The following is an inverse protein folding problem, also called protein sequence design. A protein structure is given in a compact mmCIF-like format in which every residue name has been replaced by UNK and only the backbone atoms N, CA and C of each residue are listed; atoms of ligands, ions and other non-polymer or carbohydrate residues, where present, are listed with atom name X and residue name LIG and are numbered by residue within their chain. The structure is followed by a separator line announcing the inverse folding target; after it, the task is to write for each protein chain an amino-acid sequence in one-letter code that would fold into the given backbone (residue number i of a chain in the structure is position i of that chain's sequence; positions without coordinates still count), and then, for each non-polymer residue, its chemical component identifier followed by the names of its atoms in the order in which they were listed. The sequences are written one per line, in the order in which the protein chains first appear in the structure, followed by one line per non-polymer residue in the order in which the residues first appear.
data_IF_394447657831
#
_entry.id   IF_394447657831
#
_cell.length_a   1.000
_cell.length_b   1.000
_cell.length_c   1.000
_cell.angle_alpha   90.00
_cell.angle_beta   90.00
_cell.angle_gamma   90.00
#
_symmetry.space_group_name_H-M   'P 1'
#
loop_
_entity.id
_entity.type
_entity.pdbx_description
1 polymer ?
#
# COMPACT_ATOMS: atom_id res chain seq x y z
N UNK A 1 30.72 10.36 3.24
CA UNK A 1 29.57 8.98 2.95
C UNK A 1 29.02 8.61 1.90
N UNK A 2 29.07 7.66 1.46
CA UNK A 2 28.45 6.92 0.11
C UNK A 2 27.11 7.05 0.09
N UNK A 3 26.58 8.13 -0.39
CA UNK A 3 24.78 8.58 -0.93
C UNK A 3 24.52 8.17 -2.47
N UNK A 4 23.11 7.55 -2.58
CA UNK A 4 22.60 7.63 -3.32
C UNK A 4 22.61 8.95 -4.32
N UNK A 5 23.02 8.78 -5.56
CA UNK A 5 22.86 10.11 -6.45
C UNK A 5 21.52 10.57 -6.70
N UNK A 6 20.73 9.31 -6.76
CA UNK A 6 18.79 9.79 -6.96
C UNK A 6 18.27 9.06 -5.87
N UNK A 7 17.14 9.83 -5.55
CA UNK A 7 16.21 8.99 -4.75
C UNK A 7 14.78 9.16 -6.15
N UNK A 8 13.82 7.76 -4.97
CA UNK A 8 12.90 7.81 -5.70
C UNK A 8 12.06 7.79 -4.28
N UNK A 9 10.63 8.76 -4.65
CA UNK A 9 9.18 9.60 -3.39
C UNK A 9 8.41 8.86 -4.28
N UNK A 10 7.91 8.27 -2.73
CA UNK A 10 6.48 7.59 -2.73
C UNK A 10 5.61 8.78 -2.85
N UNK A 11 4.59 8.92 -3.02
CA UNK A 11 3.49 9.86 -2.20
C UNK A 11 2.30 9.16 -1.67
N UNK A 12 1.99 9.08 -0.11
CA UNK A 12 0.89 8.72 0.41
C UNK A 12 0.07 9.69 0.37
N UNK A 13 -0.13 10.63 0.71
CA UNK A 13 -1.27 11.28 1.13
C UNK A 13 -2.34 11.10 1.20
N UNK A 14 -2.85 10.85 -0.29
CA UNK A 14 -4.56 10.22 -0.84
C UNK A 14 -4.66 9.26 -0.08
N UNK A 15 -3.85 8.47 0.37
CA UNK A 15 -4.29 6.92 0.99
C UNK A 15 -4.12 7.20 2.74
N UNK A 16 -2.44 6.90 2.43
CA UNK A 16 -2.61 7.24 4.17
C UNK A 16 -2.69 8.65 4.95
N UNK A 17 -2.11 9.47 4.46
CA UNK A 17 -2.74 11.02 5.12
C UNK A 17 -4.23 11.60 5.63
N UNK A 18 -5.31 10.60 4.37
CA UNK A 18 -6.55 11.31 4.06
C UNK A 18 -7.35 10.35 5.09
N UNK A 19 -6.59 9.45 5.76
CA UNK A 19 -7.25 8.20 6.47
C UNK A 19 -7.35 8.59 8.06
N UNK A 20 -6.52 9.00 8.28
CA UNK A 20 -6.72 9.83 9.21
C UNK A 20 -7.06 11.19 9.31
N UNK A 21 -7.88 11.84 8.54
CA UNK A 21 -9.02 13.03 8.88
C UNK A 21 -10.24 12.66 9.35
N UNK A 22 -10.45 13.51 10.03
CA UNK A 22 -11.94 13.33 10.38
C UNK A 22 -13.13 13.47 9.56
N UNK A 23 -12.77 14.42 8.68
CA UNK A 23 -13.67 14.76 7.49
C UNK A 23 -13.39 14.23 6.18
N UNK A 24 -14.46 13.19 6.05
CA UNK A 24 -14.39 12.72 4.29
C UNK A 24 -14.53 13.46 3.34
N UNK A 25 -12.94 13.67 3.04
CA UNK A 25 -12.45 14.34 2.13
C UNK A 25 -12.89 13.94 0.23
N UNK A 26 -13.62 14.92 -0.37
CA UNK A 26 -14.40 14.26 -1.54
C UNK A 26 -13.43 13.88 -2.27
N UNK A 27 -13.82 12.98 -3.56
CA UNK A 27 -13.46 12.67 -4.64
C UNK A 27 -12.59 13.44 -5.24
N UNK A 28 -13.61 14.14 -5.61
CA UNK A 28 -12.76 15.82 -6.30
C UNK A 28 -11.67 16.56 -6.13
N UNK A 29 -11.18 16.21 -4.28
CA UNK A 29 -10.18 16.93 -4.01
C UNK A 29 -8.98 16.14 -3.93
N UNK A 30 -9.58 14.44 -4.05
CA UNK A 30 -8.66 13.27 -3.74
C UNK A 30 -7.64 13.79 -5.05
N UNK A 31 -8.94 13.39 -5.89
CA UNK A 31 -8.20 13.37 -7.43
C UNK A 31 -7.02 15.20 -7.75
N UNK A 32 -7.91 16.18 -7.67
CA UNK A 32 -6.94 17.14 -7.82
C UNK A 32 -5.48 17.01 -7.14
N UNK A 33 -5.18 16.46 -5.96
CA UNK A 33 -3.99 16.13 -5.05
C UNK A 33 -3.27 14.90 -5.76
N UNK A 34 -3.71 14.26 -6.65
CA UNK A 34 -3.26 13.02 -7.71
C UNK A 34 -2.47 14.00 -8.56
N UNK A 35 -3.11 14.80 -9.03
CA UNK A 35 -3.19 15.32 -10.89
C UNK A 35 -1.80 16.20 -10.31
N UNK A 36 -1.81 16.98 -9.16
CA UNK A 36 -0.86 17.86 -8.87
C UNK A 36 0.47 17.24 -8.27
N UNK A 37 0.56 16.03 -7.99
CA UNK A 37 1.46 14.85 -7.55
C UNK A 37 2.28 14.57 -8.97
N UNK A 38 1.45 14.20 -9.95
CA UNK A 38 1.92 13.92 -10.88
C UNK A 38 2.28 14.46 -12.10
N UNK A 39 1.77 16.00 -11.83
CA UNK A 39 2.19 17.24 -12.61
C UNK A 39 3.47 17.96 -11.99
N UNK A 40 3.76 17.78 -10.51
CA UNK A 40 5.04 18.02 -9.71
C UNK A 40 6.50 16.83 -9.91
N UNK A 41 5.73 15.69 -10.50
CA UNK A 41 6.99 14.87 -11.09
C UNK A 41 7.14 13.50 -10.41
N UNK A 42 5.89 13.33 -9.05
CA UNK A 42 5.86 12.24 -8.81
C UNK A 42 5.38 10.91 -9.36
N UNK A 43 5.81 9.95 -9.16
CA UNK A 43 5.88 9.09 -9.90
C UNK A 43 5.25 7.32 -9.29
N UNK A 44 5.25 7.33 -7.99
CA UNK A 44 4.82 5.91 -7.23
C UNK A 44 3.49 6.98 -6.55
N UNK A 45 2.35 6.65 -6.42
CA UNK A 45 1.40 7.01 -6.27
C UNK A 45 0.51 6.28 -5.40
N UNK A 46 0.40 6.30 -3.97
CA UNK A 46 -0.77 5.73 -3.45
C UNK A 46 -1.66 5.80 -3.04
N UNK A 47 -3.47 5.69 -4.02
CA UNK A 47 -4.58 6.55 -4.41
C UNK A 47 -5.02 5.89 -3.38
N UNK A 48 -5.72 4.60 -2.84
CA UNK A 48 -6.71 4.53 -2.07
C UNK A 48 -6.57 2.96 -1.04
N UNK A 49 -7.49 2.40 -0.51
CA UNK A 49 -7.46 1.15 0.14
C UNK A 49 -8.70 0.73 -0.46
N UNK A 50 -8.85 -0.72 -0.85
CA UNK A 50 -9.64 -1.56 -1.26
C UNK A 50 -10.57 -2.42 -0.42
N UNK A 51 -10.00 -1.97 0.95
CA UNK A 51 -10.90 -2.71 1.87
C UNK A 51 -12.00 -2.45 2.39
N UNK A 52 -12.59 -2.63 3.42
CA UNK A 52 -14.06 -3.06 3.15
C UNK A 52 -14.43 -0.75 4.11
N UNK A 53 -15.64 -0.21 3.44
CA UNK A 53 -15.58 1.08 3.31
C UNK A 53 -16.35 1.08 4.99
N UNK A 54 -17.42 -0.04 5.59
CA UNK A 54 -17.40 0.30 6.39
C UNK A 54 -16.16 0.61 7.63
N UNK A 55 -15.68 -0.33 7.42
CA UNK A 55 -14.11 0.08 8.59
C UNK A 55 -13.10 1.47 8.06
N UNK A 56 -13.36 1.64 6.76
CA UNK A 56 -12.59 2.76 6.24
C UNK A 56 -13.51 3.67 5.31
N UNK A 57 -14.35 4.53 5.86
CA UNK A 57 -15.14 5.27 5.03
C UNK A 57 -13.97 5.96 4.19
N UNK A 58 -13.20 6.88 4.42
CA UNK A 58 -12.29 7.79 3.39
C UNK A 58 -12.52 6.65 2.47
N UNK A 59 -12.21 5.42 1.99
CA UNK A 59 -11.60 4.94 0.92
C UNK A 59 -13.00 4.60 0.49
N UNK A 60 -14.23 4.71 0.44
CA UNK A 60 -15.92 4.13 -0.07
C UNK A 60 -15.77 4.57 -1.55
N UNK A 61 -15.06 5.56 -1.72
CA UNK A 61 -14.80 6.37 -3.18
C UNK A 61 -13.53 5.53 -4.48
N UNK A 62 -13.03 4.41 -3.70
CA UNK A 62 -11.67 3.86 -4.67
C UNK A 62 -12.04 3.66 -6.12
N UNK A 63 -12.99 3.16 -6.28
CA UNK A 63 -13.15 2.93 -7.95
C UNK A 63 -13.58 3.93 -8.56
N UNK A 64 -14.58 5.34 -8.02
CA UNK A 64 -14.62 6.58 -8.81
C UNK A 64 -13.50 7.15 -9.12
N UNK A 65 -12.72 7.19 -7.74
CA UNK A 65 -10.91 8.00 -7.86
C UNK A 65 -10.28 7.36 -9.36
N UNK A 66 -9.98 5.40 -9.15
CA UNK A 66 -9.36 5.58 -10.51
C UNK A 66 -9.61 5.27 -11.58
N UNK A 67 -11.04 5.17 -11.61
CA UNK A 67 -11.86 5.85 -12.68
C UNK A 67 -10.97 7.35 -13.09
N UNK A 68 -11.36 8.22 -12.35
CA UNK A 68 -11.62 9.76 -12.95
C UNK A 68 -9.90 9.69 -13.26
N UNK A 69 -8.82 8.67 -12.29
CA UNK A 69 -7.41 9.63 -12.67
C UNK A 69 -7.01 9.21 -14.22
N UNK A 70 -7.77 7.90 -14.21
CA UNK A 70 -7.40 6.74 -15.52
C UNK A 70 -7.81 7.91 -16.72
N UNK A 71 -9.18 8.64 -16.28
CA UNK A 71 -9.63 9.75 -17.47
C UNK A 71 -9.39 11.08 -17.37
N UNK A 72 -8.20 11.54 -16.54
CA UNK A 72 -8.09 12.91 -16.17
C UNK A 72 -7.53 13.02 -17.11
N UNK A 73 -8.06 14.21 -17.83
CA UNK A 73 -7.67 15.24 -19.16
C UNK A 73 -6.39 15.70 -18.65
N UNK A 74 -5.64 16.24 -17.86
CA UNK A 74 -4.94 16.58 -16.75
C UNK A 74 -3.20 15.60 -17.41
N UNK A 75 -3.72 14.64 -16.52
CA UNK A 75 -2.99 13.52 -16.53
C UNK A 75 -2.43 12.44 -17.00
N UNK A 76 -3.19 12.03 -17.41
CA UNK A 76 -3.14 10.64 -18.16
C UNK A 76 -2.66 10.20 -19.15
N UNK A 77 -2.15 11.24 -19.68
CA UNK A 77 -0.94 10.70 -20.55
C UNK A 77 0.24 10.48 -20.42
N UNK A 78 0.36 11.41 -18.90
CA UNK A 78 2.04 11.24 -18.31
C UNK A 78 1.81 9.30 -17.21
N UNK A 79 0.66 8.95 -17.30
CA UNK A 79 0.65 7.75 -16.46
C UNK A 79 1.05 6.49 -16.79
N UNK A 80 1.36 6.56 -18.44
CA UNK A 80 2.50 5.49 -18.43
C UNK A 80 4.05 5.36 -17.78
N UNK A 81 4.03 6.52 -17.27
CA UNK A 81 5.47 6.57 -16.57
C UNK A 81 5.08 6.24 -14.64
N UNK A 82 4.16 6.53 -14.37
CA UNK A 82 3.43 6.61 -13.03
C UNK A 82 2.87 4.92 -12.37
N UNK A 83 3.36 4.78 -11.57
CA UNK A 83 2.64 3.94 -10.62
C UNK A 83 1.62 4.47 -9.70
N UNK A 84 0.39 3.48 -10.05
CA UNK A 84 -0.56 3.63 -9.06
C UNK A 84 -0.59 2.63 -8.44
N UNK A 85 -0.36 2.76 -6.80
CA UNK A 85 -1.09 1.74 -5.95
C UNK A 85 -2.14 1.52 -5.21
N UNK A 86 -2.63 0.43 -4.89
CA UNK A 86 -3.51 0.51 -3.96
C UNK A 86 -3.25 -0.22 -2.75
N UNK A 87 -3.97 -0.09 -1.45
CA UNK A 87 -3.69 -0.84 -0.79
C UNK A 87 -5.02 -2.13 -0.74
N UNK A 88 -4.57 -3.36 -0.43
CA UNK A 88 -5.56 -4.76 -0.60
C UNK A 88 -4.89 -5.76 0.83
N UNK A 89 -5.09 -5.23 2.21
CA UNK A 89 -4.23 -6.25 3.03
C UNK A 89 -5.09 -7.34 3.43
N UNK A 90 -6.61 -7.77 2.71
CA UNK A 90 -7.38 -8.89 2.67
C UNK A 90 -7.43 -9.48 1.06
N UNK A 91 -8.22 -10.52 1.28
CA UNK A 91 -8.26 -11.19 -0.01
C UNK A 91 -9.36 -10.72 -1.02
N UNK A 92 -10.60 -10.16 -0.14
CA UNK A 92 -11.30 -9.81 -0.90
C UNK A 92 -11.24 -8.22 -1.72
N UNK A 93 -10.34 -7.70 -1.15
CA UNK A 93 -9.73 -6.31 -1.53
C UNK A 93 -8.39 -6.68 -2.83
N UNK A 94 -7.74 -7.61 -2.88
CA UNK A 94 -6.89 -8.05 -3.67
C UNK A 94 -8.28 -8.20 -4.87
N UNK A 95 -9.08 -9.29 -5.16
CA UNK A 95 -9.92 -9.46 -5.66
C UNK A 95 -10.64 -8.11 -6.42
N UNK A 96 -11.04 -7.38 -5.60
CA UNK A 96 -11.71 -5.97 -6.39
C UNK A 96 -10.40 -4.91 -6.93
N UNK A 97 -9.43 -5.24 -6.51
CA UNK A 97 -7.92 -5.33 -7.22
C UNK A 97 -8.00 -5.46 -8.53
N UNK A 98 -8.05 -6.58 -8.99
CA UNK A 98 -7.80 -7.50 -9.84
C UNK A 98 -8.81 -7.20 -10.83
N UNK A 99 -10.69 -7.35 -10.37
CA UNK A 99 -11.57 -7.08 -10.89
C UNK A 99 -11.31 -5.75 -11.52
N UNK A 100 -10.63 -4.09 -11.27
CA UNK A 100 -10.79 -3.23 -11.47
C UNK A 100 -9.66 -3.31 -12.44
N UNK A 101 -8.28 -3.65 -12.52
CA UNK A 101 -7.77 -4.01 -13.06
C UNK A 101 -7.91 -4.49 -14.82
N UNK A 102 -8.53 -5.52 -14.66
CA UNK A 102 -9.40 -6.32 -15.72
C UNK A 102 -10.28 -5.25 -16.64
N UNK A 103 -11.26 -4.51 -15.58
CA UNK A 103 -11.76 -3.76 -16.10
C UNK A 103 -11.24 -2.20 -16.54
N UNK A 104 -10.06 -1.98 -17.14
CA UNK A 104 -9.30 -1.19 -17.39
C UNK A 104 -8.99 0.05 -16.71
N UNK A 105 -9.42 0.38 -15.10
CA UNK A 105 -9.10 1.17 -14.23
C UNK A 105 -8.31 0.94 -13.15
N UNK A 106 -8.37 -0.27 -13.02
CA UNK A 106 -7.56 -0.39 -11.58
C UNK A 106 -6.11 0.02 -11.58
N UNK A 107 -5.47 -0.57 -10.14
CA UNK A 107 -4.14 0.18 -10.09
C UNK A 107 -3.02 -0.97 -10.84
N UNK A 108 -2.13 -0.36 -10.84
CA UNK A 108 -0.48 -0.81 -11.20
C UNK A 108 0.27 -1.98 -10.65
N UNK A 109 -0.27 -1.62 -9.03
CA UNK A 109 0.43 -2.39 -8.01
C UNK A 109 -0.39 -2.47 -6.84
N UNK A 110 -0.23 -3.50 -5.68
CA UNK A 110 -1.24 -3.32 -4.89
C UNK A 110 -0.33 -3.37 -3.67
N UNK A 111 -0.37 -3.00 -2.55
CA UNK A 111 0.24 -3.17 -1.06
C UNK A 111 -0.41 -4.65 -0.42
N UNK A 112 0.49 -4.92 0.06
CA UNK A 112 -0.10 -6.08 1.27
C UNK A 112 0.63 -5.52 2.73
N UNK A 113 0.42 -6.18 3.65
CA UNK A 113 0.69 -5.73 4.71
C UNK A 113 1.01 -6.68 6.34
N UNK A 114 2.07 -7.17 6.65
CA UNK A 114 2.08 -7.68 7.99
C UNK A 114 3.33 -7.22 8.85
N UNK A 115 2.49 -7.06 10.29
CA UNK A 115 3.10 -6.92 11.04
C UNK A 115 4.40 -8.04 11.83
N UNK A 116 5.36 -7.25 12.26
CA UNK A 116 5.92 -8.64 13.16
C UNK A 116 5.56 -8.93 14.59
N UNK A 117 4.69 -7.72 15.34
CA UNK A 117 3.81 -8.08 16.29
C UNK A 117 2.56 -9.21 15.60
N UNK A 118 2.49 -10.01 16.28
CA UNK A 118 1.02 -11.37 15.95
C UNK A 118 -0.41 -10.43 16.71
N UNK A 119 -0.27 -10.44 17.88
CA UNK A 119 -1.02 -9.06 18.01
C UNK A 119 -1.38 -7.96 17.01
N UNK A 120 -0.45 -7.14 17.04
CA UNK A 120 -1.13 -5.99 16.18
C UNK A 120 -1.10 -6.88 14.49
N UNK A 121 -0.69 -7.53 14.35
CA UNK A 121 -0.88 -8.01 12.53
C UNK A 121 -2.44 -8.87 13.26
N UNK A 122 -3.29 -9.43 14.10
CA UNK A 122 -4.29 -9.93 14.52
C UNK A 122 -4.86 -8.56 14.09
N UNK A 123 -5.04 -7.28 15.30
CA UNK A 123 -5.95 -6.29 14.80
C UNK A 123 -5.88 -5.60 13.68
N UNK A 124 -4.48 -5.77 13.21
CA UNK A 124 -4.58 -4.76 11.70
C UNK A 124 -5.40 -5.24 10.68
N UNK A 125 -5.25 -6.86 10.47
CA UNK A 125 -5.86 -7.52 9.16
C UNK A 125 -7.13 -8.38 9.61
N UNK A 126 -7.07 -8.95 10.71
CA UNK A 126 -8.09 -9.89 11.58
C UNK A 126 -7.31 -11.19 11.19
N UNK A 127 -6.31 -10.95 10.92
CA UNK A 127 -5.31 -12.84 10.47
C UNK A 127 -4.59 -12.81 11.54
N UNK A 128 -4.06 -14.25 12.09
CA UNK A 128 -2.89 -13.99 12.55
C UNK A 128 -2.09 -14.61 11.65
N UNK A 129 -0.23 -14.32 11.86
CA UNK A 129 1.16 -14.11 10.94
C UNK A 129 0.36 -15.44 10.29
N UNK A 130 -0.03 -16.81 10.13
CA UNK A 130 0.46 -18.06 9.83
C UNK A 130 -1.15 -17.60 8.27
N UNK A 131 -2.39 -16.87 9.19
CA UNK A 131 -3.64 -17.46 8.19
C UNK A 131 -3.05 -16.10 6.87
N UNK A 132 -2.02 -15.47 7.18
CA UNK A 132 -1.62 -14.29 6.50
C UNK A 132 -0.75 -14.20 5.35
N UNK A 133 0.36 -15.26 5.98
CA UNK A 133 1.14 -15.66 4.99
C UNK A 133 0.36 -16.67 4.00
N UNK A 134 -0.46 -17.80 4.32
CA UNK A 134 -1.34 -18.46 3.53
C UNK A 134 -2.23 -17.72 2.56
N UNK A 135 -2.74 -16.99 2.89
CA UNK A 135 -3.34 -16.08 2.20
C UNK A 135 -2.32 -15.37 1.09
N UNK A 136 -1.17 -14.60 1.51
CA UNK A 136 -0.70 -14.10 0.53
C UNK A 136 -0.26 -14.74 -0.33
N UNK A 137 0.59 -15.70 -0.23
CA UNK A 137 0.76 -17.03 -0.57
C UNK A 137 0.35 -17.19 -2.24
N UNK A 138 -1.07 -17.74 -1.60
CA UNK A 138 -2.43 -17.69 -2.46
C UNK A 138 -2.49 -16.64 -3.46
N UNK A 139 -2.84 -15.82 -3.15
CA UNK A 139 -3.13 -14.54 -4.00
C UNK A 139 -2.26 -13.58 -4.76
N UNK A 140 -0.60 -13.75 -4.31
CA UNK A 140 0.22 -12.88 -4.86
C UNK A 140 0.10 -13.71 -6.61
N UNK A 141 0.16 -14.70 -6.72
CA UNK A 141 0.28 -15.07 -8.24
C UNK A 141 -1.15 -14.98 -8.91
N UNK A 142 -2.24 -14.70 -8.67
CA UNK A 142 -3.32 -14.60 -8.89
C UNK A 142 -3.37 -12.78 -9.26
N UNK A 143 -3.00 -12.19 -9.10
CA UNK A 143 -2.47 -10.56 -8.60
C UNK A 143 -1.38 -10.66 -10.09
N UNK A 144 -0.46 -11.02 -10.01
CA UNK A 144 1.13 -11.48 -11.24
C UNK A 144 -0.07 -11.39 -12.48
N UNK A 145 -1.15 -12.65 -12.67
CA UNK A 145 -1.74 -13.07 -13.73
C UNK A 145 -2.67 -12.10 -14.44
N UNK A 146 -3.18 -11.18 -13.43
CA UNK A 146 -3.83 -9.95 -13.56
C UNK A 146 -3.32 -8.90 -14.15
N UNK A 147 -1.78 -9.06 -14.11
CA UNK A 147 -1.15 -7.94 -14.64
C UNK A 147 -0.85 -6.60 -13.50
N UNK A 148 -0.92 -7.46 -12.40
CA UNK A 148 -0.37 -6.21 -11.07
C UNK A 148 0.70 -6.46 -10.27
N UNK A 149 1.40 -5.74 -10.20
CA UNK A 149 2.91 -5.45 -9.02
C UNK A 149 2.61 -5.88 -7.87
N UNK A 150 3.17 -6.62 -6.62
CA UNK A 150 2.87 -6.52 -5.62
C UNK A 150 4.55 -5.80 -4.59
N UNK A 151 3.47 -5.30 -3.62
CA UNK A 151 4.52 -4.41 -2.64
C UNK A 151 4.19 -5.84 -1.23
N UNK A 152 4.90 -5.96 -0.57
CA UNK A 152 5.08 -6.54 1.02
C UNK A 152 5.52 -5.24 1.56
N UNK A 153 4.35 -5.15 2.76
CA UNK A 153 5.17 -3.65 3.59
C UNK A 153 5.29 -4.84 5.24
N UNK A 154 6.41 -4.73 5.93
CA UNK A 154 6.50 -4.80 7.05
C UNK A 154 6.34 -3.95 8.12
N UNK A 155 5.88 -3.97 9.06
CA UNK A 155 5.19 -3.40 9.79
C UNK A 155 5.85 -3.48 11.15
N UNK A 156 6.18 -2.74 12.51
CA UNK A 156 6.79 -3.02 13.79
C UNK A 156 7.23 -3.22 13.91
N UNK A 157 8.50 -2.58 12.96
CA UNK A 157 10.21 -3.24 12.94
C UNK A 157 10.49 -2.81 14.12
N UNK A 158 10.47 -1.38 14.38
CA UNK A 158 11.17 -0.57 15.54
C UNK A 158 10.47 -0.70 16.89
N UNK A 159 9.27 -1.16 16.82
CA UNK A 159 8.66 -1.13 18.12
C UNK A 159 6.91 -1.74 17.82
N UNK A 160 6.06 -2.61 18.69
CA UNK A 160 4.66 -2.92 18.65
C UNK A 160 3.73 -1.58 19.92
N UNK A 161 2.77 -0.94 19.61
CA UNK A 161 2.18 -0.35 20.52
C UNK A 161 1.17 -1.06 21.21
N UNK A 162 1.27 -2.50 20.96
CA UNK A 162 0.65 -3.52 21.76
C UNK A 162 2.16 -4.73 22.91
N UNK A 163 2.51 -5.03 22.15
CA UNK A 163 3.53 -5.68 22.20
C UNK A 163 4.80 -5.09 22.93
N UNK A 164 5.42 -4.06 22.34
CA UNK A 164 6.22 -3.15 22.94
C UNK A 164 7.53 -3.45 22.39
N UNK A 165 8.73 -3.74 22.65
CA UNK A 165 10.01 -3.95 21.61
C UNK A 165 9.95 -4.88 20.99
N UNK A 166 10.63 -5.14 19.44
CA UNK A 166 10.27 -6.42 18.28
C UNK A 166 12.56 -6.50 18.01
N UNK A 167 12.02 -7.74 17.85
CA UNK A 167 13.60 -8.11 17.26
C UNK A 167 13.28 -7.71 15.66
N UNK A 168 14.37 -6.93 15.14
CA UNK A 168 14.74 -6.70 14.09
C UNK A 168 14.77 -7.60 12.78
N UNK A 169 15.26 -8.84 13.37
CA UNK A 169 15.79 -10.41 12.84
C UNK A 169 14.73 -10.58 12.79
N UNK A 170 13.31 -9.97 12.88
CA UNK A 170 12.29 -10.58 12.21
C UNK A 170 11.54 -9.97 10.85
N UNK A 171 12.12 -8.52 10.82
CA UNK A 171 11.45 -7.96 9.76
C UNK A 171 12.25 -8.33 8.47
N UNK A 172 13.79 -8.71 8.64
CA UNK A 172 14.63 -9.27 8.20
C UNK A 172 14.13 -10.94 7.10
N UNK A 173 13.26 -11.13 8.37
CA UNK A 173 13.05 -12.85 7.66
C UNK A 173 11.66 -12.56 7.10
N UNK A 174 11.18 -11.80 7.44
CA UNK A 174 9.86 -11.33 6.86
C UNK A 174 9.56 -10.01 5.41
N UNK A 175 10.55 -9.72 5.12
CA UNK A 175 10.86 -9.24 4.06
C UNK A 175 11.56 -10.00 3.19
N UNK A 176 12.36 -11.15 3.42
CA UNK A 176 13.14 -11.85 2.80
C UNK A 176 11.76 -13.07 1.94
N UNK A 177 10.81 -13.22 3.20
CA UNK A 177 9.59 -14.32 3.07
C UNK A 177 8.64 -13.42 1.83
N UNK A 178 9.02 -12.29 1.76
CA UNK A 178 8.24 -11.21 0.55
C UNK A 178 8.35 -11.72 -0.79
N UNK A 179 9.55 -11.19 -0.60
CA UNK A 179 10.53 -12.25 -2.20
C UNK A 179 10.19 -13.49 -2.37
N UNK A 180 10.25 -14.24 -1.15
CA UNK A 180 10.46 -15.67 -1.64
C UNK A 180 8.83 -16.14 -1.97
N UNK A 181 8.07 -15.46 -1.69
CA UNK A 181 6.63 -15.90 -2.44
C UNK A 181 6.16 -14.85 -3.01
N UNK A 182 6.96 -14.29 -3.84
CA UNK A 182 6.73 -13.46 -5.63
C UNK A 182 6.19 -11.56 -5.18
N UNK A 183 6.52 -11.36 -4.15
CA UNK A 183 6.67 -9.74 -3.93
C UNK A 183 7.80 -9.22 -5.15
N UNK A 184 7.18 -8.11 -5.84
CA UNK A 184 8.18 -7.24 -6.38
C UNK A 184 8.90 -6.20 -5.90
N UNK A 185 8.72 -5.30 -4.94
CA UNK A 185 9.24 -4.91 -3.91
C UNK A 185 9.05 -5.14 -2.32
N UNK A 186 9.54 -4.56 -1.35
CA UNK A 186 9.09 -4.55 -0.11
C UNK A 186 9.35 -2.85 0.53
N UNK A 187 8.44 -2.67 1.30
CA UNK A 187 7.82 -1.53 2.22
C UNK A 187 8.14 -1.44 3.86
N UNK A 188 9.32 -0.70 4.23
CA UNK A 188 9.19 -0.94 5.73
C UNK A 188 8.85 0.58 6.68
N UNK A 189 8.07 -0.15 6.96
CA UNK A 189 6.64 0.87 7.98
C UNK A 189 7.09 0.89 9.49
N UNK A 190 7.71 2.48 10.09
CA UNK A 190 8.09 2.71 11.31
C UNK A 190 6.52 3.66 11.57
N UNK A 191 5.44 3.01 11.55
CA UNK A 191 4.19 3.47 11.66
C UNK A 191 3.83 4.24 12.95
N UNK A 192 4.40 4.70 14.20
CA UNK A 192 4.55 5.41 15.27
C UNK A 192 5.92 5.90 14.86
N UNK A 193 6.49 6.28 14.37
CA UNK A 193 7.45 7.38 14.07
C UNK A 193 8.80 7.18 15.54
N UNK A 194 8.62 6.09 16.10
CA UNK A 194 9.07 5.71 17.19
C UNK A 194 11.11 5.48 16.92
N UNK A 195 11.10 4.91 15.53
CA UNK A 195 12.53 4.68 15.33
C UNK A 195 14.08 6.24 15.06
N UNK A 196 14.81 5.40 15.67
CA UNK A 196 16.06 6.53 16.43
C UNK A 196 17.11 6.08 14.95
N UNK A 197 17.71 7.08 14.49
CA UNK A 197 18.54 7.23 13.36
C UNK A 197 19.65 5.88 13.37
N UNK A 198 19.95 5.67 14.68
CA UNK A 198 20.91 3.94 14.65
C UNK A 198 20.21 2.51 14.71
N UNK A 199 18.81 3.32 14.81
CA UNK A 199 18.08 1.66 14.87
C UNK A 199 18.09 1.92 13.20
N UNK A 200 17.71 2.13 12.16
CA UNK A 200 17.35 2.08 11.25
C UNK A 200 18.61 1.67 9.98
#
# INVERSE_FOLDING_TARGET
MNYPKKVVIGDITVRDGFQHEEKYVQPEAKLWVLEEMILAGVKHLEVTNFGNPLGMPQFKDADLLFKAIRKSKRVSHLLHEVSLTAVTIRETAIERAIEAKKAGFGPDRILLMVSTSESHQKKNSGLTLDEYWKMAEKYIPKAHDAGLKVNGTVSTIWGCPIEGPMDMMDAVKFAKRWFDIGANDVEHADHDGSASPNRV
#
